data_IF_143178939239
#
_entry.id   IF_143178939239
#
_cell.length_a   1.000
_cell.length_b   1.000
_cell.length_c   1.000
_cell.angle_alpha   90.00
_cell.angle_beta   90.00
_cell.angle_gamma   90.00
#
_symmetry.space_group_name_H-M   'P 1'
#
loop_
_entity.id
_entity.type
_entity.pdbx_description
1 polymer ?
#
# COMPACT_ATOMS: atom_id res chain seq x y z
N UNK A 1 0.17 -1.79 -15.43
CA UNK A 1 -0.34 -0.33 -14.24
C UNK A 1 -0.87 -0.46 -13.06
N UNK A 2 -0.58 -0.09 -11.94
CA UNK A 2 -0.85 -0.56 -10.83
C UNK A 2 -2.51 0.55 -10.50
N UNK A 3 -3.37 -0.24 -9.82
CA UNK A 3 -4.65 0.10 -9.47
C UNK A 3 -4.69 1.26 -7.67
N UNK A 4 -4.96 2.30 -7.80
CA UNK A 4 -5.39 2.74 -6.19
C UNK A 4 -6.49 3.11 -6.02
N UNK A 5 -7.25 2.78 -4.99
CA UNK A 5 -8.09 3.45 -4.17
C UNK A 5 -8.16 4.33 -2.96
N UNK A 6 -8.63 5.26 -2.89
CA UNK A 6 -9.13 5.62 -1.85
C UNK A 6 -10.44 6.04 -1.31
N UNK A 7 -11.36 5.79 -0.26
CA UNK A 7 -12.32 6.33 0.26
C UNK A 7 -12.66 6.66 1.26
N UNK A 8 -13.43 7.69 1.49
CA UNK A 8 -13.70 8.33 3.20
C UNK A 8 -15.50 7.91 3.53
N UNK A 9 -15.77 7.58 4.48
CA UNK A 9 -17.04 6.91 4.73
C UNK A 9 -17.44 7.40 6.17
N UNK A 10 -19.05 7.83 6.20
CA UNK A 10 -19.08 7.45 7.63
C UNK A 10 -19.40 5.96 8.06
N UNK A 11 -19.24 4.97 7.49
CA UNK A 11 -18.87 3.68 7.83
C UNK A 11 -17.50 3.35 8.07
N UNK A 12 -17.10 1.55 8.03
CA UNK A 12 -16.04 1.33 8.06
C UNK A 12 -16.08 0.92 6.32
N UNK A 13 -14.59 1.43 5.80
CA UNK A 13 -14.82 1.29 4.26
C UNK A 13 -13.84 0.32 3.62
N UNK A 14 -13.54 -0.78 4.26
CA UNK A 14 -12.66 -1.92 4.54
C UNK A 14 -13.39 -2.56 3.54
N UNK A 15 -14.92 -3.36 3.14
CA UNK A 15 -15.60 -3.81 2.02
C UNK A 15 -15.42 -3.17 0.99
N UNK A 16 -16.27 -1.82 1.03
CA UNK A 16 -16.03 -1.19 -0.45
C UNK A 16 -14.68 -0.90 -1.13
N UNK A 17 -13.31 -1.16 -0.47
CA UNK A 17 -12.25 -0.89 -1.10
C UNK A 17 -11.82 -2.43 -1.44
N UNK A 18 -12.29 -3.43 -0.62
CA UNK A 18 -12.00 -4.59 -1.07
C UNK A 18 -12.77 -4.82 -3.14
N UNK A 19 -14.08 -4.64 -2.88
CA UNK A 19 -14.94 -4.61 -3.69
C UNK A 19 -14.09 -3.76 -4.93
N UNK A 20 -13.68 -2.56 -4.91
CA UNK A 20 -13.24 -1.55 -6.02
C UNK A 20 -12.08 -2.27 -6.18
N UNK A 21 -10.75 -2.95 -5.56
CA UNK A 21 -9.59 -3.32 -5.77
C UNK A 21 -9.95 -4.64 -6.59
N UNK A 22 -10.91 -5.41 -6.49
CA UNK A 22 -11.85 -6.72 -7.44
C UNK A 22 -11.51 -6.34 -8.96
N UNK A 23 -12.01 -4.89 -9.20
CA UNK A 23 -12.57 -4.72 -10.25
C UNK A 23 -11.61 -4.09 -10.68
N UNK A 24 -10.47 -3.25 -9.59
CA UNK A 24 -9.04 -3.02 -10.55
C UNK A 24 -8.38 -4.47 -10.91
N UNK A 25 -8.47 -5.52 -10.24
CA UNK A 25 -7.63 -6.50 -10.33
C UNK A 25 -6.85 -6.86 -11.87
N UNK A 26 -7.30 -6.37 -12.98
CA UNK A 26 -6.85 -6.15 -14.01
C UNK A 26 -5.53 -5.10 -14.53
N UNK A 27 -5.25 -4.60 -13.42
CA UNK A 27 -4.21 -3.24 -13.43
C UNK A 27 -2.91 -3.78 -12.54
N UNK A 28 -3.35 -4.95 -11.70
CA UNK A 28 -2.60 -5.46 -11.08
C UNK A 28 -2.55 -6.44 -10.78
N UNK A 29 -1.56 -7.57 -10.46
CA UNK A 29 -1.70 -8.93 -9.95
C UNK A 29 -0.68 -9.60 -9.12
N UNK A 30 0.38 -8.54 -8.81
CA UNK A 30 1.92 -9.19 -8.37
C UNK A 30 1.36 -8.92 -6.42
N UNK A 31 0.67 -7.79 -6.32
CA UNK A 31 0.43 -7.80 -4.80
C UNK A 31 -0.90 -6.92 -4.56
N UNK A 32 -1.32 -7.00 -3.54
CA UNK A 32 -2.52 -6.10 -3.16
C UNK A 32 -2.11 -5.70 -1.65
N UNK A 33 -2.83 -4.32 -0.96
CA UNK A 33 -2.91 -3.94 -0.14
C UNK A 33 -4.22 -3.20 0.51
N UNK A 34 -4.38 -3.26 1.34
CA UNK A 34 -5.32 -2.05 1.90
C UNK A 34 -4.90 -1.45 3.47
N UNK A 35 -5.01 -0.25 3.97
CA UNK A 35 -4.92 0.54 4.76
C UNK A 35 -6.23 0.78 5.29
N UNK A 36 -6.45 0.98 6.65
CA UNK A 36 -7.80 2.02 7.37
C UNK A 36 -6.90 2.54 8.28
N UNK A 37 -7.85 3.65 8.30
CA UNK A 37 -7.52 4.63 9.36
C UNK A 37 -8.53 4.76 10.54
N UNK A 38 -8.61 4.55 11.89
CA UNK A 38 -9.67 4.73 12.54
C UNK A 38 -9.14 5.22 13.99
N UNK A 39 -9.39 6.66 14.02
CA UNK A 39 -8.89 7.86 14.82
C UNK A 39 -7.60 8.35 13.92
N UNK A 40 -6.70 7.69 14.76
CA UNK A 40 -4.97 7.73 14.55
C UNK A 40 -4.34 6.55 14.62
N UNK A 41 -5.18 5.84 14.51
CA UNK A 41 -4.65 4.12 14.43
C UNK A 41 -4.72 3.77 12.71
N UNK A 42 -3.74 3.01 12.03
CA UNK A 42 -3.73 2.34 11.10
C UNK A 42 -3.80 0.93 11.06
N UNK A 43 -4.59 0.73 10.59
CA UNK A 43 -4.97 -1.08 10.57
C UNK A 43 -4.61 -0.96 9.16
N UNK A 44 -3.43 -2.26 8.83
CA UNK A 44 -2.80 -2.17 7.73
C UNK A 44 -2.81 -3.68 6.90
N UNK A 45 -3.10 -4.39 5.86
CA UNK A 45 -2.88 -5.74 5.56
C UNK A 45 -2.47 -5.70 4.11
N UNK A 46 -0.85 -6.59 3.41
CA UNK A 46 -0.47 -6.39 2.42
C UNK A 46 -0.23 -7.88 2.06
N UNK A 47 -0.64 -8.19 0.83
CA UNK A 47 -0.15 -9.55 0.45
C UNK A 47 -0.01 -9.79 -1.16
N UNK A 48 0.60 -11.20 -1.49
CA UNK A 48 0.79 -11.46 -2.56
C UNK A 48 0.00 -11.65 -3.78
N UNK A 49 -0.11 -11.86 -4.71
CA UNK A 49 -1.42 -12.60 -5.57
C UNK A 49 -2.16 -11.45 -5.58
N UNK A 50 -3.66 -12.22 -6.42
CA UNK A 50 -4.80 -11.70 -6.27
C UNK A 50 -5.64 -11.17 -4.95
N UNK A 51 -6.50 -10.36 -5.19
CA UNK A 51 -7.43 -9.50 -4.19
C UNK A 51 -8.12 -10.64 -3.62
N UNK A 52 -8.56 -11.33 -4.14
CA UNK A 52 -9.52 -12.81 -4.01
C UNK A 52 -8.78 -13.94 -2.87
N UNK A 53 -7.25 -13.55 -3.30
CA UNK A 53 -6.90 -14.59 -2.48
C UNK A 53 -6.44 -14.01 -1.10
N UNK A 54 -5.91 -12.58 -1.22
CA UNK A 54 -5.45 -12.45 -0.29
C UNK A 54 -5.56 -11.92 1.10
N UNK A 55 -7.04 -12.01 0.86
CA UNK A 55 -7.97 -11.18 2.12
C UNK A 55 -8.64 -12.77 2.92
N UNK A 56 -8.89 -12.81 4.01
CA UNK A 56 -9.41 -13.84 4.76
C UNK A 56 -10.82 -12.96 5.73
N UNK A 57 -11.18 -13.76 6.22
CA UNK A 57 -12.36 -13.19 6.88
C UNK A 57 -11.80 -12.18 7.84
N UNK A 58 -10.47 -12.67 8.86
CA UNK A 58 -10.26 -12.26 9.70
C UNK A 58 -9.44 -10.75 9.45
N UNK A 59 -8.64 -10.78 8.01
CA UNK A 59 -7.66 -9.92 7.95
C UNK A 59 -8.98 -8.61 7.26
N UNK A 60 -9.78 -8.95 7.03
CA UNK A 60 -11.34 -8.05 6.64
C UNK A 60 -11.75 -7.42 8.08
N UNK A 61 -11.80 -8.42 8.78
CA UNK A 61 -12.27 -7.43 10.10
C UNK A 61 -11.40 -6.78 11.00
N UNK A 62 -10.11 -6.83 10.79
CA UNK A 62 -9.27 -5.90 11.75
C UNK A 62 -8.86 -4.64 10.57
N UNK A 63 -9.50 -4.53 9.42
CA UNK A 63 -9.56 -3.46 8.92
C UNK A 63 -10.43 -2.28 9.27
N UNK A 64 -10.65 -2.27 10.55
CA UNK A 64 -11.99 -1.33 11.02
C UNK A 64 -11.33 0.14 10.39
N UNK A 65 -12.34 1.24 10.47
CA UNK A 65 -12.12 2.44 9.80
C UNK A 65 -12.67 3.22 9.17
N UNK A 66 -12.43 4.46 8.75
CA UNK A 66 -13.71 5.06 7.98
C UNK A 66 -13.13 6.16 6.91
N UNK A 67 -11.67 5.69 6.55
CA UNK A 67 -11.14 6.58 5.72
C UNK A 67 -10.27 5.07 5.34
N UNK A 68 -9.79 4.76 4.37
CA UNK A 68 -8.59 3.91 3.58
C UNK A 68 -7.86 4.25 2.46
N UNK A 69 -7.44 3.27 1.98
CA UNK A 69 -6.44 3.34 0.70
C UNK A 69 -6.48 1.82 0.19
N UNK A 70 -6.58 1.58 -0.85
CA UNK A 70 -5.91 0.68 -1.55
C UNK A 70 -5.36 0.37 -2.70
N UNK A 71 -4.63 -0.51 -2.77
CA UNK A 71 -3.74 -0.96 -4.18
C UNK A 71 -3.71 -2.03 -4.81
N UNK A 72 -3.84 -2.35 -5.85
CA UNK A 72 -3.27 -3.28 -6.93
C UNK A 72 -1.92 -3.01 -7.48
N UNK A 73 -0.89 -3.88 -6.99
CA UNK A 73 0.27 -3.23 -7.82
C UNK A 73 0.77 -4.28 -8.59
N UNK A 74 1.10 -4.01 -9.95
CA UNK A 74 1.96 -4.34 -10.94
C UNK A 74 3.64 -3.92 -11.00
N UNK A 75 4.61 -4.98 -11.17
CA UNK A 75 5.46 -4.71 -10.75
C UNK A 75 5.95 -4.54 -12.10
N UNK A 76 7.05 -3.25 -12.22
CA UNK A 76 7.62 -2.52 -13.30
C UNK A 76 8.66 -2.79 -13.23
N UNK A 77 9.37 -2.23 -11.81
CA UNK A 77 10.59 -2.72 -11.15
C UNK A 77 10.54 -3.25 -9.94
N UNK A 78 11.52 -3.65 -9.61
CA UNK A 78 11.79 -4.33 -8.54
C UNK A 78 11.58 -5.95 -8.39
N UNK A 79 11.39 -6.75 -7.26
CA UNK A 79 10.80 -7.92 -7.16
C UNK A 79 9.38 -8.69 -6.98
N UNK A 80 8.84 -8.54 -8.02
CA UNK A 80 7.30 -9.03 -7.59
C UNK A 80 7.38 -10.10 -6.39
N UNK A 81 8.36 -10.70 -5.76
CA UNK A 81 8.03 -11.43 -4.97
C UNK A 81 8.96 -10.71 -3.68
N UNK A 82 9.17 -9.65 -3.36
CA UNK A 82 8.98 -9.09 -2.16
C UNK A 82 7.65 -8.52 -1.87
N UNK A 83 7.37 -8.97 -0.56
CA UNK A 83 5.87 -8.17 0.07
C UNK A 83 6.34 -7.27 0.94
N UNK A 84 7.70 -6.30 1.10
CA UNK A 84 7.94 -5.58 1.80
C UNK A 84 8.07 -4.26 0.61
N UNK A 85 7.70 -4.69 -0.71
CA UNK A 85 7.90 -3.81 -2.23
C UNK A 85 5.89 -3.68 -2.20
N UNK A 86 5.59 -4.75 -1.64
CA UNK A 86 3.70 -4.49 -1.60
C UNK A 86 3.19 -2.95 -0.74
N UNK A 87 2.34 -2.67 -1.47
CA UNK A 87 1.95 -1.06 -1.06
C UNK A 87 0.50 -1.17 -0.29
N UNK A 88 0.08 -0.56 0.66
CA UNK A 88 0.45 0.80 1.23
C UNK A 88 1.68 0.71 1.74
N UNK A 89 2.61 1.60 1.90
CA UNK A 89 3.90 1.89 2.26
C UNK A 89 3.39 2.68 3.55
N UNK A 90 4.15 2.16 5.06
CA UNK A 90 3.95 2.99 5.96
C UNK A 90 5.11 3.52 6.51
N UNK A 91 5.20 4.74 7.24
CA UNK A 91 6.62 5.39 7.69
C UNK A 91 5.93 6.25 8.95
N UNK A 92 6.35 6.13 10.26
CA UNK A 92 6.20 6.40 11.23
C UNK A 92 6.77 7.66 11.80
N UNK A 93 7.22 7.97 11.35
CA UNK A 93 8.21 9.36 11.74
C UNK A 93 9.00 10.24 10.76
N UNK A 94 8.91 11.57 11.18
CA UNK A 94 7.99 12.09 12.49
C UNK A 94 6.53 11.81 12.56
N UNK A 95 6.01 11.76 11.51
CA UNK A 95 4.33 11.19 11.48
C UNK A 95 4.13 9.64 11.15
N UNK A 96 3.08 9.85 11.66
CA UNK A 96 2.17 8.49 10.78
C UNK A 96 1.79 8.70 9.46
N UNK A 97 2.51 8.19 8.19
CA UNK A 97 2.07 8.68 7.12
C UNK A 97 1.95 6.70 6.58
N UNK A 98 0.64 7.08 5.56
CA UNK A 98 0.85 6.09 4.64
C UNK A 98 0.61 6.49 3.25
N UNK A 99 1.36 5.98 2.30
CA UNK A 99 1.56 6.37 0.95
C UNK A 99 1.15 5.02 -0.37
N UNK A 100 0.52 5.58 -1.29
CA UNK A 100 -0.11 4.29 -2.41
C UNK A 100 0.68 5.34 -3.65
N UNK A 101 1.15 4.52 -4.36
CA UNK A 101 1.86 5.40 -5.78
C UNK A 101 1.41 4.42 -7.17
N UNK A 102 0.83 4.89 -7.77
CA UNK A 102 1.21 4.48 -9.20
C UNK A 102 1.97 5.22 -10.22
N UNK A 103 3.28 4.64 -10.48
CA UNK A 103 4.64 4.96 -11.29
C UNK A 103 5.63 4.70 -10.76
N UNK A 104 7.08 5.12 -11.39
CA UNK A 104 8.32 5.25 -10.83
C UNK A 104 9.08 6.66 -11.14
N UNK A 105 9.67 6.01 -10.10
CA UNK A 105 11.32 7.35 -9.84
C UNK A 105 11.83 6.87 -11.11
N UNK A 106 12.47 7.91 -11.16
CA UNK A 106 13.51 7.62 -12.54
C UNK A 106 14.77 8.38 -12.03
N UNK A 107 14.67 8.69 -10.69
CA UNK A 107 15.63 9.65 -9.80
C UNK A 107 16.03 8.56 -8.32
N UNK A 108 15.99 7.40 -8.66
CA UNK A 108 15.74 6.87 -7.13
C UNK A 108 17.11 6.60 -6.37
N UNK A 109 18.59 6.82 -7.03
CA UNK A 109 19.76 6.45 -6.62
C UNK A 109 20.22 8.27 -5.80
N UNK A 110 19.60 9.27 -6.74
CA UNK A 110 19.99 10.62 -5.91
C UNK A 110 19.06 11.02 -5.13
N UNK A 111 17.81 10.33 -4.89
CA UNK A 111 16.63 10.68 -3.24
C UNK A 111 17.72 9.65 -2.35
N UNK A 112 18.08 8.69 -2.84
CA UNK A 112 18.48 7.76 -1.39
C UNK A 112 19.79 8.24 -0.85
N UNK A 113 20.75 9.02 -1.88
CA UNK A 113 22.38 9.64 -1.61
C UNK A 113 21.37 10.80 -0.98
N UNK A 114 20.41 11.61 -0.92
CA UNK A 114 19.91 12.69 -0.33
C UNK A 114 19.37 12.30 1.09
N UNK A 115 18.59 11.60 1.07
CA UNK A 115 18.16 10.77 2.23
C UNK A 115 19.13 10.74 3.26
N UNK A 116 20.14 9.60 2.83
CA UNK A 116 21.48 9.33 3.53
C UNK A 116 22.16 10.36 3.85
N UNK A 117 22.80 11.22 3.27
CA UNK A 117 23.47 12.28 3.51
C UNK A 117 23.07 13.48 3.96
N UNK A 118 21.81 14.31 3.73
CA UNK A 118 21.39 15.21 4.53
C UNK A 118 20.37 14.89 5.89
N UNK A 119 19.58 13.85 5.67
CA UNK A 119 18.69 13.25 6.38
C UNK A 119 19.11 12.01 7.69
N UNK A 120 19.95 11.79 7.28
CA UNK A 120 20.64 10.60 8.00
C UNK A 120 19.82 9.22 8.03
N UNK A 121 19.06 9.32 6.69
CA UNK A 121 17.75 7.71 6.89
C UNK A 121 18.38 7.15 6.09
N UNK A 122 18.15 5.67 6.52
CA UNK A 122 18.87 4.18 5.92
C UNK A 122 17.49 4.09 4.74
N UNK A 123 17.89 3.69 3.65
CA UNK A 123 16.96 3.03 2.68
C UNK A 123 16.88 1.51 3.04
N UNK A 124 15.90 0.70 2.89
CA UNK A 124 16.00 -0.82 3.17
C UNK A 124 15.08 -1.23 2.02
N UNK A 125 15.05 -0.65 1.27
CA UNK A 125 14.42 -1.09 -0.23
C UNK A 125 15.59 -0.98 -1.46
N UNK A 126 15.41 -1.98 -2.03
CA UNK A 126 16.56 -1.59 -3.05
C UNK A 126 15.79 -2.21 -4.14
N UNK A 127 15.89 -0.82 -5.01
CA UNK A 127 15.02 -0.70 -6.31
C UNK A 127 15.79 -1.12 -7.64
#
# INVERSE_FOLDING_TARGET
MCGIVEIVSSDDVNQQIYDSLLLLQHRGQDSTGITTMENTIFHIHKAKGHVNTAYRTRDMRNLIGKIGLGHVRYATKGSAESVEEAQPFYVNAPYGIVLIHNGNLTNTRDLEKQLFNVDKRHTHLKN
#
